data_IF_566216024972
#
_entry.id   IF_566216024972
#
_cell.length_a   1.000
_cell.length_b   1.000
_cell.length_c   1.000
_cell.angle_alpha   90.00
_cell.angle_beta   90.00
_cell.angle_gamma   90.00
#
_symmetry.space_group_name_H-M   'P 1'
#
loop_
_entity.id
_entity.type
_entity.pdbx_description
1 polymer ?
#
# COMPACT_ATOMS: atom_id res chain seq x y z
N UNK A 1 -51.65 25.91 -28.13
CA UNK A 1 -51.35 25.65 -26.57
C UNK A 1 -51.32 24.24 -26.39
N UNK A 2 -49.91 23.87 -26.18
CA UNK A 2 -49.77 22.30 -25.66
C UNK A 2 -48.98 22.39 -24.34
N UNK A 3 -49.86 22.06 -23.08
CA UNK A 3 -49.65 21.27 -21.95
C UNK A 3 -48.46 20.74 -21.61
N UNK A 4 -47.34 20.89 -21.14
CA UNK A 4 -46.31 20.35 -20.79
C UNK A 4 -46.80 19.80 -19.63
N UNK A 5 -46.89 18.62 -19.48
CA UNK A 5 -47.61 18.02 -18.04
C UNK A 5 -45.73 17.68 -17.51
N UNK A 6 -45.24 18.20 -16.45
CA UNK A 6 -44.11 17.99 -15.91
C UNK A 6 -44.22 16.63 -14.99
N UNK A 7 -43.61 16.09 -15.29
CA UNK A 7 -43.38 14.29 -14.65
C UNK A 7 -43.01 14.47 -13.46
N UNK A 8 -43.35 14.76 -12.19
CA UNK A 8 -42.76 14.79 -10.84
C UNK A 8 -42.64 13.32 -10.73
N UNK A 9 -41.25 12.90 -10.34
CA UNK A 9 -40.71 12.12 -9.79
C UNK A 9 -40.95 11.78 -8.66
N UNK A 10 -42.37 11.04 -8.23
CA UNK A 10 -42.61 10.62 -6.79
C UNK A 10 -41.41 9.86 -6.47
N UNK A 11 -41.14 10.25 -5.40
CA UNK A 11 -39.89 8.84 -4.41
C UNK A 11 -40.86 7.74 -4.10
N UNK A 12 -40.59 6.90 -3.74
CA UNK A 12 -40.75 5.77 -3.84
C UNK A 12 -41.85 6.00 -2.50
N UNK A 13 -42.85 5.70 -2.21
CA UNK A 13 -43.59 5.68 -1.11
C UNK A 13 -43.22 4.52 0.22
N UNK A 14 -42.42 4.09 -0.12
CA UNK A 14 -41.65 3.22 0.91
C UNK A 14 -40.79 3.74 1.65
N UNK A 15 -39.95 5.27 1.23
CA UNK A 15 -39.42 6.04 1.67
C UNK A 15 -39.81 7.28 2.89
N UNK A 16 -41.42 6.84 2.88
CA UNK A 16 -42.06 8.00 3.39
C UNK A 16 -42.48 7.54 4.33
N UNK A 17 -42.90 6.25 4.74
CA UNK A 17 -42.95 5.21 5.66
C UNK A 17 -42.01 4.84 6.90
N UNK A 18 -40.89 4.53 6.48
CA UNK A 18 -39.83 4.27 7.73
C UNK A 18 -39.47 5.26 8.42
N UNK A 19 -39.64 4.44 9.71
CA UNK A 19 -39.30 5.62 10.87
C UNK A 19 -37.83 5.83 10.95
N UNK A 20 -37.81 6.70 11.58
CA UNK A 20 -36.22 7.03 12.11
C UNK A 20 -35.16 5.96 12.23
N UNK A 21 -36.06 4.98 13.44
CA UNK A 21 -35.56 3.97 14.41
C UNK A 21 -35.23 3.30 13.02
N UNK A 22 -36.25 2.35 12.09
CA UNK A 22 -35.67 1.78 11.19
C UNK A 22 -34.91 2.08 10.23
N UNK A 23 -34.29 3.58 10.27
CA UNK A 23 -33.07 3.84 8.89
C UNK A 23 -32.18 3.74 10.07
N UNK A 24 -32.00 4.07 11.22
CA UNK A 24 -30.80 4.07 12.08
C UNK A 24 -30.64 2.57 12.15
N UNK A 25 -31.64 1.44 12.13
CA UNK A 25 -31.44 0.38 12.02
C UNK A 25 -31.14 -0.30 10.81
N UNK A 26 -31.31 0.23 9.96
CA UNK A 26 -30.88 -0.09 8.29
C UNK A 26 -29.39 0.48 8.10
N UNK A 27 -28.90 0.99 8.81
CA UNK A 27 -27.44 1.49 8.94
C UNK A 27 -26.34 0.76 10.00
N UNK A 28 -27.15 0.40 11.13
CA UNK A 28 -26.20 -0.76 12.35
C UNK A 28 -25.83 -2.01 11.29
N UNK A 29 -24.68 -2.09 10.96
CA UNK A 29 -23.86 -2.69 10.64
C UNK A 29 -23.72 -4.29 11.02
N UNK A 30 -24.60 -4.91 10.40
CA UNK A 30 -24.97 -6.21 10.85
C UNK A 30 -23.82 -7.31 10.38
N UNK A 31 -23.34 -8.27 11.22
CA UNK A 31 -22.18 -9.08 11.05
C UNK A 31 -22.87 -10.27 10.40
N UNK A 32 -22.33 -10.78 9.17
CA UNK A 32 -23.16 -11.95 8.79
C UNK A 32 -21.84 -13.13 8.32
N UNK A 33 -22.40 -14.09 8.39
CA UNK A 33 -21.41 -15.26 8.09
C UNK A 33 -21.37 -15.37 6.69
N UNK A 34 -20.08 -15.17 5.85
CA UNK A 34 -19.76 -15.71 4.49
C UNK A 34 -18.91 -16.80 4.45
N UNK A 35 -19.36 -17.38 2.86
CA UNK A 35 -18.42 -18.48 2.67
C UNK A 35 -17.22 -18.11 2.45
N UNK A 36 -16.21 -18.26 2.93
CA UNK A 36 -14.86 -18.32 2.47
C UNK A 36 -14.61 -17.66 1.14
N UNK A 37 -14.99 -18.82 0.56
CA UNK A 37 -14.61 -19.52 -1.28
C UNK A 37 -15.14 -18.02 -2.01
N UNK A 38 -16.48 -17.29 -1.41
CA UNK A 38 -17.08 -16.23 -2.30
C UNK A 38 -16.51 -15.12 -1.71
N UNK A 39 -15.30 -14.99 -0.68
CA UNK A 39 -14.71 -14.01 -0.64
C UNK A 39 -12.91 -13.67 -1.37
N UNK A 40 -13.04 -12.87 -2.31
CA UNK A 40 -12.04 -12.51 -3.19
C UNK A 40 -10.99 -11.53 -2.41
N UNK A 41 -9.83 -11.72 -2.99
CA UNK A 41 -8.68 -10.98 -2.31
C UNK A 41 -9.17 -9.35 -2.85
N UNK A 42 -8.79 -8.37 -1.99
CA UNK A 42 -8.59 -6.86 -2.77
C UNK A 42 -7.50 -7.21 -3.89
N UNK A 43 -7.54 -6.59 -5.40
CA UNK A 43 -7.14 -6.52 -6.45
C UNK A 43 -5.36 -5.67 -5.85
N UNK A 44 -4.54 -6.15 -6.15
CA UNK A 44 -3.18 -5.21 -5.74
C UNK A 44 -3.19 -5.13 -4.40
N UNK A 45 -3.50 -6.18 -3.91
CA UNK A 45 -3.38 -5.56 -2.22
C UNK A 45 -1.88 -5.68 -1.69
N UNK A 46 -1.66 -4.58 -1.28
CA UNK A 46 0.11 -4.33 -1.17
C UNK A 46 0.68 -4.66 0.14
N UNK A 47 0.06 -5.11 1.19
CA UNK A 47 0.74 -5.96 2.50
C UNK A 47 0.63 -7.30 2.48
N UNK A 48 1.86 -7.98 2.21
CA UNK A 48 1.72 -9.33 2.56
C UNK A 48 0.93 -9.92 3.66
N UNK A 49 0.67 -11.43 3.62
CA UNK A 49 0.22 -12.14 4.40
C UNK A 49 1.18 -12.78 4.78
N UNK A 50 2.09 -12.65 5.82
CA UNK A 50 3.39 -13.93 6.18
C UNK A 50 2.87 -14.93 6.98
N UNK A 51 3.37 -16.19 6.76
CA UNK A 51 2.96 -17.47 7.51
C UNK A 51 4.16 -17.35 8.41
N UNK A 52 4.56 -16.89 9.70
CA UNK A 52 5.59 -16.85 10.31
C UNK A 52 4.91 -17.32 11.94
N UNK A 53 5.33 -17.20 13.25
CA UNK A 53 5.25 -17.45 14.62
C UNK A 53 3.86 -16.84 14.86
N UNK A 54 3.91 -15.60 14.78
CA UNK A 54 2.22 -14.71 14.93
C UNK A 54 0.83 -15.29 13.96
N UNK A 55 1.25 -15.84 12.76
CA UNK A 55 0.08 -16.51 11.72
C UNK A 55 0.01 -17.81 12.67
N UNK A 56 0.92 -18.52 13.12
CA UNK A 56 0.68 -19.98 13.91
C UNK A 56 -0.38 -19.58 14.96
N UNK A 57 0.19 -18.44 15.95
CA UNK A 57 -0.79 -18.24 17.12
C UNK A 57 -2.14 -17.91 16.54
N UNK A 58 -1.93 -16.79 15.36
CA UNK A 58 -3.73 -16.77 15.02
C UNK A 58 -4.52 -17.80 14.99
N UNK A 59 -4.05 -18.94 14.27
CA UNK A 59 -4.31 -20.20 14.00
C UNK A 59 -4.45 -20.97 14.84
N UNK A 60 -3.97 -21.17 15.98
CA UNK A 60 -4.47 -21.71 16.95
C UNK A 60 -5.35 -21.25 17.89
N UNK A 61 -5.56 -19.80 17.71
CA UNK A 61 -6.89 -18.80 18.17
C UNK A 61 -7.85 -19.03 17.68
N UNK A 62 -7.78 -18.98 16.31
CA UNK A 62 -9.24 -18.83 15.51
C UNK A 62 -9.70 -20.24 15.55
N UNK A 63 -8.65 -21.64 15.70
CA UNK A 63 -9.25 -22.68 15.44
C UNK A 63 -9.77 -23.48 17.25
N UNK A 64 -9.96 -22.51 18.52
CA UNK A 64 -10.35 -22.91 19.50
C UNK A 64 -11.91 -21.84 19.76
N UNK A 65 -11.75 -20.63 18.95
CA UNK A 65 -12.15 -19.19 19.30
C UNK A 65 -13.39 -19.01 18.38
N UNK A 66 -12.77 -19.50 16.75
CA UNK A 66 -13.36 -18.70 16.24
C UNK A 66 -12.72 -17.27 15.40
N UNK A 67 -12.88 -16.76 14.54
CA UNK A 67 -12.68 -15.38 14.24
C UNK A 67 -13.78 -14.33 15.16
N UNK A 68 -13.26 -13.79 15.84
CA UNK A 68 -14.12 -12.94 17.08
C UNK A 68 -14.29 -11.99 16.28
N UNK A 69 -13.17 -10.87 15.61
CA UNK A 69 -13.53 -9.70 15.15
C UNK A 69 -14.11 -9.56 13.49
N UNK A 70 -15.08 -9.57 13.29
CA UNK A 70 -15.55 -9.47 11.85
C UNK A 70 -14.32 -8.79 11.14
N UNK A 71 -14.67 -9.69 9.90
CA UNK A 71 -13.95 -8.85 8.23
C UNK A 71 -14.42 -7.91 8.01
N UNK A 72 -14.09 -7.38 7.43
CA UNK A 72 -14.93 -5.90 6.30
C UNK A 72 -14.76 -6.10 5.20
N UNK A 73 -15.88 -6.63 4.16
CA UNK A 73 -15.78 -6.85 2.85
C UNK A 73 -16.80 -5.81 2.10
N UNK A 74 -17.14 -5.96 0.57
CA UNK A 74 -17.77 -5.21 -0.37
C UNK A 74 -18.42 -6.22 -1.00
N UNK A 75 -19.58 -6.14 -1.67
CA UNK A 75 -20.19 -6.55 -2.58
C UNK A 75 -19.58 -5.95 -3.58
N UNK A 76 -19.64 -6.74 -5.13
CA UNK A 76 -18.91 -6.64 -6.26
C UNK A 76 -20.55 -6.87 -7.03
N UNK A 77 -20.79 -6.61 -8.07
CA UNK A 77 -21.40 -6.11 -9.40
C UNK A 77 -21.93 -8.07 -9.58
N UNK A 78 -21.06 -8.54 -9.87
CA UNK A 78 -21.03 -10.28 -9.79
C UNK A 78 -21.71 -10.70 -8.82
N UNK A 79 -22.17 -10.22 -8.11
CA UNK A 79 -22.63 -10.82 -6.67
C UNK A 79 -21.15 -12.12 -5.17
N UNK A 80 -20.42 -11.56 -6.22
CA UNK A 80 -18.97 -11.78 -4.74
C UNK A 80 -18.82 -10.95 -3.83
N UNK A 81 -17.73 -11.54 -3.48
CA UNK A 81 -17.59 -10.30 -1.79
C UNK A 81 -15.84 -10.29 -1.88
N UNK A 82 -15.83 -8.84 -2.06
CA UNK A 82 -13.87 -8.73 -1.97
C UNK A 82 -13.76 -8.17 -0.64
N UNK A 83 -12.80 -8.26 -0.03
CA UNK A 83 -11.97 -8.70 1.07
C UNK A 83 -11.38 -7.15 1.35
N UNK A 84 -12.11 -6.34 1.94
CA UNK A 84 -11.18 -5.16 2.67
C UNK A 84 -10.28 -4.88 3.86
N UNK A 85 -10.63 -5.44 4.67
CA UNK A 85 -9.79 -5.54 5.78
C UNK A 85 -9.99 -6.94 6.49
N UNK A 86 -8.99 -7.72 6.92
CA UNK A 86 -9.29 -8.97 8.05
C UNK A 86 -8.11 -9.98 7.17
N UNK A 87 -7.59 -9.87 6.04
CA UNK A 87 -6.86 -10.64 5.26
C UNK A 87 -5.76 -11.91 6.13
N UNK A 88 -5.20 -10.99 7.10
CA UNK A 88 -4.53 -12.26 8.15
C UNK A 88 -5.69 -13.03 8.87
N UNK A 89 -7.37 -12.59 8.73
CA UNK A 89 -8.10 -13.65 9.98
C UNK A 89 -8.86 -14.34 8.62
N UNK A 90 -8.93 -14.04 7.38
CA UNK A 90 -8.79 -15.27 6.59
C UNK A 90 -8.23 -16.33 6.16
N UNK A 91 -7.16 -15.56 6.12
CA UNK A 91 -6.09 -17.12 5.94
C UNK A 91 -5.92 -17.77 6.75
N UNK A 92 -6.11 -16.93 8.31
CA UNK A 92 -6.12 -17.68 9.32
C UNK A 92 -7.38 -18.50 9.44
N UNK A 93 -8.24 -18.35 9.04
CA UNK A 93 -9.31 -19.20 9.46
C UNK A 93 -9.48 -20.49 8.73
N UNK A 94 -8.94 -20.04 7.26
CA UNK A 94 -8.09 -21.30 5.67
C UNK A 94 -7.62 -22.42 6.69
N UNK A 95 -6.48 -21.89 7.49
CA UNK A 95 -5.60 -22.76 8.24
C UNK A 95 -6.24 -23.68 9.08
N UNK A 96 -6.99 -22.67 9.92
CA UNK A 96 -8.03 -23.80 10.69
C UNK A 96 -8.63 -24.71 10.41
N UNK A 97 -9.06 -24.80 9.06
CA UNK A 97 -9.98 -25.46 8.83
C UNK A 97 -11.45 -24.72 8.55
N UNK A 98 -11.56 -23.67 8.75
CA UNK A 98 -13.19 -22.94 9.10
C UNK A 98 -13.58 -22.24 7.35
N UNK A 99 -14.71 -22.49 7.16
CA UNK A 99 -15.48 -22.59 5.68
C UNK A 99 -16.03 -21.05 5.92
N UNK A 100 -16.62 -20.73 6.69
CA UNK A 100 -17.08 -19.17 6.84
C UNK A 100 -16.87 -18.53 7.92
N UNK A 101 -16.36 -17.03 7.98
CA UNK A 101 -15.67 -16.36 8.94
C UNK A 101 -17.21 -15.31 8.95
N UNK A 102 -16.93 -14.34 10.05
CA UNK A 102 -17.64 -13.30 10.33
C UNK A 102 -17.26 -12.03 9.56
N UNK A 103 -18.26 -11.11 8.62
CA UNK A 103 -18.22 -10.24 7.53
C UNK A 103 -18.92 -8.91 8.22
N UNK A 104 -18.86 -7.95 7.59
CA UNK A 104 -19.78 -6.65 7.77
C UNK A 104 -19.34 -6.33 6.38
N UNK A 105 -20.18 -6.48 5.95
CA UNK A 105 -20.96 -5.53 4.57
C UNK A 105 -20.63 -4.12 4.05
N UNK A 106 -19.80 -3.48 3.63
CA UNK A 106 -20.00 -2.11 3.47
C UNK A 106 -20.71 -2.19 1.86
N UNK A 107 -21.01 -0.62 1.52
CA UNK A 107 -21.44 -0.51 0.29
C UNK A 107 -20.26 0.79 0.00
N UNK A 108 -19.47 0.72 -0.60
CA UNK A 108 -17.76 1.30 -0.82
C UNK A 108 -17.58 1.31 -2.30
N UNK A 109 -17.31 2.65 -2.56
CA UNK A 109 -16.90 2.86 -4.17
C UNK A 109 -15.84 2.52 -4.20
N UNK A 110 -14.68 2.12 -5.21
CA UNK A 110 -13.39 1.33 -5.60
C UNK A 110 -12.77 2.36 -4.90
N UNK A 111 -12.55 3.75 -4.98
CA UNK A 111 -11.25 4.90 -4.16
C UNK A 111 -11.75 4.81 -2.69
N UNK A 112 -13.37 4.72 -1.86
CA UNK A 112 -13.42 4.35 -0.92
C UNK A 112 -13.10 3.03 -0.32
N UNK A 113 -13.10 1.80 -1.09
CA UNK A 113 -12.41 0.54 -0.61
C UNK A 113 -10.85 0.47 -0.54
N UNK A 114 -10.34 1.36 -1.47
CA UNK A 114 -8.91 1.29 -1.10
C UNK A 114 -8.29 2.44 -0.47
N UNK A 115 -8.92 3.32 -0.06
CA UNK A 115 -8.78 4.17 1.84
C UNK A 115 -8.69 3.44 2.50
N UNK A 116 -9.90 2.46 2.74
CA UNK A 116 -10.36 1.98 3.88
C UNK A 116 -9.18 0.95 4.04
N UNK A 117 -9.23 -0.04 2.97
CA UNK A 117 -8.05 -0.53 2.88
C UNK A 117 -6.45 -0.47 3.09
N UNK A 118 -5.88 0.41 3.09
CA UNK A 118 -4.97 1.35 3.25
C UNK A 118 -4.86 1.93 4.82
N UNK A 119 -5.72 2.34 5.26
CA UNK A 119 -6.06 2.51 6.80
C UNK A 119 -6.24 2.08 7.49
N UNK A 120 -6.73 0.99 7.53
CA UNK A 120 -6.81 -0.58 8.16
C UNK A 120 -5.67 -0.89 8.23
N UNK A 121 -4.00 -0.95 7.56
CA UNK A 121 -2.93 -1.84 7.49
C UNK A 121 -2.08 -0.60 7.88
N UNK A 122 -1.98 0.39 7.72
CA UNK A 122 -1.00 1.11 7.66
C UNK A 122 -0.19 1.78 8.79
N UNK A 123 -1.55 1.39 10.43
CA UNK A 123 -1.05 1.65 11.78
C UNK A 123 -0.26 0.29 12.63
N UNK A 124 -0.16 -0.66 11.06
CA UNK A 124 0.63 -2.04 11.69
C UNK A 124 2.08 -1.46 12.30
N UNK A 125 2.35 -2.34 13.43
CA UNK A 125 3.93 -1.71 13.63
C UNK A 125 5.32 -2.23 12.79
N UNK A 126 5.27 -3.11 11.69
CA UNK A 126 5.79 -3.64 11.03
C UNK A 126 5.75 -3.47 9.60
N UNK A 127 5.84 -2.49 9.01
CA UNK A 127 5.41 -2.81 6.80
C UNK A 127 6.72 -2.11 6.32
N UNK A 128 6.61 -3.34 5.71
CA UNK A 128 7.65 -3.32 4.72
C UNK A 128 7.98 -1.83 3.60
N UNK A 129 8.85 -1.26 3.32
CA UNK A 129 8.89 -0.67 2.62
C UNK A 129 8.29 -0.46 1.47
N UNK A 130 8.45 -1.48 0.54
CA UNK A 130 7.45 -1.69 -0.30
C UNK A 130 6.10 -1.60 -0.40
N UNK A 131 5.85 -2.37 0.39
CA UNK A 131 4.37 -2.19 1.26
C UNK A 131 3.39 -0.38 1.47
N UNK A 132 4.34 0.19 2.30
CA UNK A 132 4.57 1.69 2.21
C UNK A 132 4.26 2.28 0.94
N UNK A 133 4.87 1.63 0.02
CA UNK A 133 5.71 2.60 -1.36
C UNK A 133 3.86 2.92 -1.92
N UNK A 134 3.58 1.04 -2.32
CA UNK A 134 2.41 1.17 -2.96
C UNK A 134 0.71 1.31 -2.28
N UNK A 135 1.05 1.39 -0.77
CA UNK A 135 0.16 1.57 -0.31
C UNK A 135 -0.21 3.28 0.10
N UNK A 136 0.79 3.65 0.03
CA UNK A 136 0.70 5.65 -0.51
C UNK A 136 0.31 5.98 -1.66
N UNK A 137 1.24 5.19 -2.27
CA UNK A 137 0.56 5.46 -4.19
C UNK A 137 -0.84 5.51 -4.35
N UNK A 138 -1.43 3.76 -3.99
CA UNK A 138 -2.48 3.82 -4.54
C UNK A 138 -3.39 4.83 -3.20
N UNK A 139 -3.46 4.75 -2.09
CA UNK A 139 -4.43 5.94 -1.42
C UNK A 139 -4.04 7.27 -2.02
N UNK A 140 -3.06 7.41 -2.80
CA UNK A 140 -3.25 9.03 -3.01
C UNK A 140 -3.65 9.64 -4.31
N UNK A 141 -3.84 8.24 -5.30
CA UNK A 141 -4.71 8.36 -6.34
C UNK A 141 -5.92 8.53 -5.86
N UNK A 142 -6.78 7.50 -5.36
CA UNK A 142 -7.91 7.50 -5.10
C UNK A 142 -8.42 8.99 -4.21
N UNK A 143 -7.91 9.16 -3.49
CA UNK A 143 -7.98 10.52 -2.93
C UNK A 143 -7.59 11.72 -3.99
N UNK A 144 -7.09 11.45 -4.96
CA UNK A 144 -7.11 12.47 -6.03
C UNK A 144 -8.12 12.13 -6.75
N UNK A 145 -9.29 11.18 -7.03
CA UNK A 145 -10.09 11.10 -7.61
C UNK A 145 -11.62 11.00 -7.04
N UNK A 146 -11.17 11.20 -5.46
CA UNK A 146 -12.34 11.92 -4.95
C UNK A 146 -12.28 13.31 -5.09
N UNK A 147 -11.00 14.38 -4.96
CA UNK A 147 -10.87 15.78 -4.96
C UNK A 147 -11.68 15.83 -6.28
N UNK A 148 -11.25 15.54 -7.30
CA UNK A 148 -12.36 16.13 -8.65
C UNK A 148 -13.45 16.10 -8.30
N UNK A 149 -14.34 15.54 -7.79
CA UNK A 149 -15.08 15.33 -7.46
C UNK A 149 -15.64 16.01 -6.84
N UNK A 150 -15.57 16.83 -5.90
CA UNK A 150 -15.60 18.06 -4.67
C UNK A 150 -15.49 18.75 -4.81
N UNK A 151 -15.02 19.80 -6.09
CA UNK A 151 -14.64 21.11 -6.19
C UNK A 151 -15.21 21.92 -7.08
N UNK A 152 -15.96 22.53 -6.71
CA UNK A 152 -17.12 23.50 -6.96
C UNK A 152 -16.34 25.10 -6.47
N UNK A 153 -15.48 25.32 -5.50
CA UNK A 153 -15.40 26.77 -4.67
C UNK A 153 -13.75 26.72 -4.87
N UNK A 154 -13.59 28.23 -5.51
CA UNK A 154 -12.25 27.99 -5.45
C UNK A 154 -11.24 29.45 -4.60
N UNK A 155 -11.83 29.32 -3.10
CA UNK A 155 -11.56 29.85 -2.40
C UNK A 155 -11.20 29.60 -0.93
N UNK A 156 -10.99 28.34 -1.01
CA UNK A 156 -9.94 27.51 0.14
C UNK A 156 -8.42 27.21 -0.34
N UNK A 157 -7.74 27.76 0.37
CA UNK A 157 -6.32 26.87 0.63
C UNK A 157 -6.13 25.79 0.93
N UNK A 158 -6.72 24.80 -0.28
CA UNK A 158 -6.48 23.00 -0.09
C UNK A 158 -5.12 22.90 -0.14
N UNK A 159 -4.83 22.36 0.83
CA UNK A 159 -4.29 20.92 1.62
C UNK A 159 -3.95 20.08 -0.09
N UNK A 160 -3.09 19.84 -0.87
CA UNK A 160 -2.62 18.71 -1.20
C UNK A 160 -2.93 17.69 -0.51
N UNK A 161 -3.58 16.71 -1.97
CA UNK A 161 -3.96 15.75 -0.97
C UNK A 161 -2.72 14.55 -0.70
N UNK A 162 -1.40 14.93 -1.37
CA UNK A 162 -0.26 14.66 0.05
C UNK A 162 -0.29 15.36 0.89
N UNK A 163 -0.49 16.34 1.25
CA UNK A 163 -0.43 16.86 2.93
C UNK A 163 -1.29 16.15 3.68
N UNK A 164 -2.63 16.11 3.19
CA UNK A 164 -3.47 15.50 4.15
C UNK A 164 -3.52 14.48 4.27
N UNK A 165 -2.44 13.14 3.41
CA UNK A 165 -2.30 12.02 3.69
C UNK A 165 -1.32 12.14 5.04
N UNK A 166 -0.08 13.12 4.59
CA UNK A 166 0.85 13.15 5.68
C UNK A 166 0.29 13.48 7.06
N UNK A 167 -0.29 14.15 7.25
CA UNK A 167 -0.76 14.17 8.73
C UNK A 167 -1.53 12.77 9.48
N UNK A 168 -2.51 12.84 8.17
CA UNK A 168 -3.17 11.13 8.47
C UNK A 168 -1.93 10.72 8.93
N UNK A 169 -1.08 10.03 8.76
CA UNK A 169 -0.01 9.08 9.07
C UNK A 169 1.25 9.60 9.83
N UNK A 170 0.98 10.99 10.21
CA UNK A 170 2.56 10.99 10.92
C UNK A 170 3.58 11.42 10.38
N UNK A 171 3.47 11.43 8.88
CA UNK A 171 4.92 11.66 7.83
C UNK A 171 4.91 13.07 7.40
N UNK A 172 5.87 13.35 6.92
CA UNK A 172 6.13 14.54 6.32
C UNK A 172 6.04 13.90 4.58
N UNK A 173 5.52 14.81 3.85
CA UNK A 173 4.88 14.80 2.58
C UNK A 173 6.12 14.42 1.95
N UNK A 174 7.14 15.23 1.79
CA UNK A 174 8.41 14.70 1.09
C UNK A 174 9.34 13.38 1.40
N UNK A 175 8.96 12.63 2.62
CA UNK A 175 8.93 11.23 2.84
C UNK A 175 8.09 9.96 2.34
N UNK A 176 6.78 10.69 2.37
CA UNK A 176 5.75 9.85 1.63
C UNK A 176 5.81 10.09 0.15
N UNK A 177 5.88 11.21 -0.57
CA UNK A 177 6.96 10.76 -2.12
C UNK A 177 8.17 10.19 -2.03
N UNK A 178 8.86 9.93 -1.06
CA UNK A 178 9.82 9.07 -1.26
C UNK A 178 10.02 7.32 -1.13
N UNK A 179 8.97 7.08 -0.37
CA UNK A 179 8.18 6.09 -0.81
C UNK A 179 7.47 5.65 -1.78
N UNK A 180 6.61 6.81 -2.32
CA UNK A 180 6.13 6.15 -3.43
C UNK A 180 7.09 6.25 -4.52
N UNK A 181 8.29 7.02 -4.60
CA UNK A 181 9.10 6.72 -5.48
C UNK A 181 10.04 5.14 -5.67
N UNK A 182 9.62 4.77 -4.51
CA UNK A 182 10.20 3.18 -4.57
C UNK A 182 9.42 2.21 -5.02
N UNK A 183 8.23 2.79 -5.99
CA UNK A 183 7.35 1.81 -6.67
C UNK A 183 7.51 1.92 -7.82
N UNK A 184 9.25 2.51 -8.36
CA UNK A 184 9.94 2.74 -9.83
C UNK A 184 10.60 1.69 -10.03
N UNK A 185 11.07 0.90 -8.92
CA UNK A 185 12.40 -0.10 -8.53
C UNK A 185 11.76 -1.14 -9.51
N UNK A 186 12.67 -2.22 -9.93
CA UNK A 186 12.34 -3.52 -10.15
C UNK A 186 12.09 -4.00 -9.03
N UNK A 187 11.42 -5.18 -8.89
CA UNK A 187 11.15 -6.31 -7.61
C UNK A 187 12.28 -6.65 -7.02
N UNK A 188 13.46 -7.13 -7.56
CA UNK A 188 14.35 -7.82 -7.25
C UNK A 188 15.14 -6.40 -6.15
N UNK A 189 15.51 -5.12 -6.67
CA UNK A 189 15.94 -3.82 -6.13
C UNK A 189 14.72 -3.53 -5.10
N UNK A 190 13.85 -3.52 -5.06
CA UNK A 190 13.03 -3.42 -4.01
C UNK A 190 12.82 -4.36 -2.91
N UNK A 191 13.13 -5.46 -2.60
CA UNK A 191 13.28 -6.43 -2.06
C UNK A 191 14.26 -6.32 -1.39
N UNK A 192 15.50 -6.10 -1.88
CA UNK A 192 16.87 -5.58 -0.81
C UNK A 192 16.48 -4.38 -0.53
N UNK A 193 15.63 -3.54 -0.26
CA UNK A 193 15.23 -2.89 0.46
C UNK A 193 14.07 -2.77 1.41
N UNK A 194 13.33 -4.28 1.09
CA UNK A 194 12.61 -4.40 2.30
C UNK A 194 13.63 -5.48 2.97
N UNK A 195 14.58 -5.86 2.62
CA UNK A 195 15.70 -6.53 3.59
C UNK A 195 16.65 -6.09 4.26
N UNK A 196 16.56 -4.67 4.01
CA UNK A 196 17.23 -3.66 5.07
C UNK A 196 19.01 -3.63 4.20
N UNK A 197 18.76 -4.31 2.92
CA UNK A 197 20.28 -4.32 2.57
C UNK A 197 20.97 -2.71 1.73
N UNK A 198 19.64 -2.17 1.14
CA UNK A 198 19.64 -0.98 0.78
C UNK A 198 18.78 0.16 1.32
N UNK A 199 19.28 1.05 2.06
CA UNK A 199 19.24 2.30 2.48
C UNK A 199 17.81 2.81 1.69
N UNK A 200 17.18 3.20 2.43
CA UNK A 200 16.15 4.24 1.76
C UNK A 200 16.28 5.47 0.77
N UNK A 201 16.99 5.68 1.15
CA UNK A 201 18.07 7.27 0.31
C UNK A 201 18.41 6.50 -1.15
N UNK A 202 19.54 6.16 -0.60
CA UNK A 202 20.10 5.24 -2.51
C UNK A 202 19.30 4.93 -2.63
N UNK A 203 17.97 3.93 -2.38
CA UNK A 203 17.27 3.48 -3.13
C UNK A 203 15.88 4.46 -4.08
N UNK A 204 15.35 5.82 -3.78
CA UNK A 204 14.78 6.43 -3.90
C UNK A 204 15.89 6.86 -5.47
N UNK A 205 16.97 7.25 -5.04
CA UNK A 205 18.01 7.92 -5.93
C UNK A 205 18.01 6.90 -6.81
N UNK A 206 18.15 5.28 -6.95
CA UNK A 206 18.07 4.42 -8.19
C UNK A 206 16.54 4.53 -8.75
N UNK A 207 15.73 4.35 -7.77
CA UNK A 207 14.73 4.52 -8.43
C UNK A 207 14.53 5.61 -9.89
N UNK A 208 15.51 6.25 -10.02
CA UNK A 208 15.37 7.34 -11.03
C UNK A 208 16.36 6.84 -12.50
N UNK A 209 16.85 5.50 -12.30
CA UNK A 209 17.38 5.25 -13.22
C UNK A 209 16.48 4.42 -14.26
N UNK A 210 17.52 4.17 -15.67
CA UNK A 210 16.31 3.72 -16.39
C UNK A 210 16.20 1.80 -15.79
N UNK A 211 15.35 1.12 -16.57
CA UNK A 211 14.77 -0.38 -15.80
C UNK A 211 15.80 -1.00 -15.97
N UNK A 212 16.50 -1.11 -17.32
CA UNK A 212 17.46 -1.74 -18.40
C UNK A 212 18.93 -1.74 -17.19
N UNK A 213 19.05 -0.30 -17.16
CA UNK A 213 20.69 0.14 -15.97
C UNK A 213 20.07 -0.49 -14.66
N UNK A 214 19.09 -0.58 -14.30
CA UNK A 214 18.31 -1.35 -12.94
C UNK A 214 18.56 -2.76 -12.66
N UNK A 215 18.64 -3.30 -13.51
CA UNK A 215 18.53 -5.35 -14.04
C UNK A 215 20.03 -5.16 -13.95
N UNK A 216 21.09 -4.49 -15.13
CA UNK A 216 22.60 -4.70 -14.88
C UNK A 216 23.10 -4.41 -12.88
N UNK A 217 22.47 -3.12 -12.64
CA UNK A 217 22.81 -2.82 -11.33
C UNK A 217 22.55 -4.00 -10.28
N UNK A 218 21.68 -4.73 -10.12
CA UNK A 218 21.46 -5.61 -9.27
C UNK A 218 21.98 -7.21 -9.70
N UNK A 219 22.55 -6.99 -11.24
CA UNK A 219 23.15 -8.29 -11.82
C UNK A 219 24.43 -8.20 -10.20
N UNK A 220 25.46 -6.67 -11.00
CA UNK A 220 25.92 -6.65 -10.06
C UNK A 220 26.19 -6.90 -8.44
N UNK A 221 25.10 -6.22 -8.15
CA UNK A 221 24.90 -6.95 -6.27
C UNK A 221 24.74 -8.09 -6.10
N UNK A 222 24.44 -9.05 -6.91
CA UNK A 222 24.47 -10.32 -6.61
C UNK A 222 26.11 -11.13 -6.77
N UNK A 223 26.76 -10.37 -7.59
CA UNK A 223 27.38 -11.12 -7.46
C UNK A 223 28.94 -10.40 -6.52
N UNK A 224 29.11 -9.05 -6.28
CA UNK A 224 29.70 -8.30 -4.99
C UNK A 224 29.65 -7.95 -4.09
N UNK A 225 28.10 -8.97 -3.57
CA UNK A 225 27.23 -8.64 -2.37
C UNK A 225 27.56 -6.79 -1.90
N UNK A 226 27.89 -5.75 -2.83
CA UNK A 226 27.82 -4.38 -2.68
C UNK A 226 26.98 -3.71 -2.96
N UNK A 227 26.38 -3.24 -1.38
CA UNK A 227 25.21 -1.86 -2.06
C UNK A 227 25.51 -0.35 -2.08
N UNK A 228 24.93 0.00 -2.79
CA UNK A 228 25.33 1.30 -3.21
C UNK A 228 25.35 1.99 -2.23
N UNK A 229 26.62 3.07 -1.68
CA UNK A 229 26.24 4.51 -1.09
C UNK A 229 25.42 5.42 -1.65
N UNK A 230 24.78 6.63 -1.05
CA UNK A 230 23.98 7.14 -1.40
C UNK A 230 24.23 8.49 -2.31
N UNK A 231 25.67 8.69 -2.38
CA UNK A 231 26.61 8.77 -3.07
C UNK A 231 26.99 8.36 -4.83
N UNK A 232 27.39 7.26 -4.73
CA UNK A 232 27.33 5.93 -5.66
C UNK A 232 25.95 6.03 -6.49
N UNK A 233 24.63 6.60 -5.49
CA UNK A 233 23.30 6.46 -6.26
C UNK A 233 23.45 7.57 -6.82
N UNK A 234 23.51 8.96 -6.47
CA UNK A 234 23.55 10.01 -6.81
C UNK A 234 24.17 10.35 -8.26
N UNK A 235 25.39 9.31 -8.10
CA UNK A 235 26.13 9.47 -9.34
C UNK A 235 25.52 8.57 -10.56
N UNK A 236 25.22 7.64 -10.36
CA UNK A 236 25.01 6.51 -11.71
C UNK A 236 23.38 7.46 -12.03
N UNK A 237 22.36 8.23 -10.70
CA UNK A 237 21.31 9.01 -11.38
C UNK A 237 22.12 9.90 -12.45
N UNK A 238 22.74 10.35 -11.97
CA UNK A 238 23.33 11.77 -13.03
C UNK A 238 23.73 11.46 -14.09
N UNK A 239 24.49 10.09 -14.32
CA UNK A 239 25.14 10.06 -15.48
C UNK A 239 23.87 9.19 -16.74
N UNK A 240 22.93 8.21 -15.96
CA UNK A 240 21.61 8.10 -16.64
C UNK A 240 20.79 9.15 -16.73
N UNK A 241 20.99 9.51 -16.58
CA UNK A 241 20.34 11.30 -16.51
C UNK A 241 20.70 11.66 -18.10
N UNK A 242 21.67 12.11 -17.90
CA UNK A 242 22.55 12.11 -19.78
C UNK A 242 22.75 10.98 -20.32
N UNK A 243 22.09 10.37 -20.12
CA UNK A 243 22.27 8.87 -21.28
C UNK A 243 24.00 8.04 -21.39
N UNK A 244 24.72 8.49 -20.51
CA UNK A 244 26.06 8.55 -20.30
C UNK A 244 26.28 6.94 -19.43
N UNK A 245 25.30 6.37 -18.76
CA UNK A 245 25.77 5.36 -17.82
C UNK A 245 25.64 4.38 -18.88
N UNK A 246 27.00 3.25 -18.52
CA UNK A 246 27.42 2.34 -19.41
C UNK A 246 27.86 0.88 -18.20
N UNK A 247 27.62 -0.17 -18.60
CA UNK A 247 27.74 -1.19 -17.64
C UNK A 247 29.39 -0.99 -16.91
N UNK A 248 30.30 -0.88 -18.03
CA UNK A 248 31.41 -0.34 -17.62
C UNK A 248 32.02 0.46 -16.07
N UNK A 249 30.95 1.55 -16.67
CA UNK A 249 31.04 2.79 -14.96
C UNK A 249 29.59 2.37 -13.99
N UNK A 250 28.92 1.86 -14.44
CA UNK A 250 28.19 1.32 -13.55
C UNK A 250 29.04 0.25 -11.95
N UNK A 251 29.83 -1.14 -12.91
CA UNK A 251 31.11 -1.82 -12.47
C UNK A 251 32.12 -0.70 -11.43
N UNK A 252 32.59 0.26 -12.20
CA UNK A 252 33.80 0.66 -11.77
C UNK A 252 33.31 2.18 -10.16
N UNK A 253 31.98 2.07 -10.53
CA UNK A 253 31.43 3.21 -9.71
C UNK A 253 31.24 2.10 -8.40
N UNK A 254 30.92 1.11 -9.00
CA UNK A 254 30.37 -0.08 -7.32
C UNK A 254 31.05 -0.56 -6.79
N UNK A 255 32.80 -0.47 -7.53
CA UNK A 255 34.06 -1.01 -7.00
C UNK A 255 35.02 -0.07 -6.47
N UNK A 256 34.41 1.17 -6.19
CA UNK A 256 34.86 2.42 -6.35
C UNK A 256 35.36 2.33 -4.56
N UNK A 257 36.35 2.25 -3.94
CA UNK A 257 36.74 2.34 -2.28
C UNK A 257 35.92 3.14 -1.72
N UNK A 258 34.48 2.59 -0.67
CA UNK A 258 33.90 3.50 0.37
C UNK A 258 34.89 4.22 1.11
N UNK A 259 35.09 6.04 1.10
CA UNK A 259 35.49 6.88 2.19
C UNK A 259 35.42 6.34 3.03
N UNK A 260 34.57 5.48 4.23
CA UNK A 260 34.30 5.02 5.38
C UNK A 260 35.12 3.79 5.63
N UNK A 261 35.71 3.07 4.80
CA UNK A 261 36.59 2.23 4.88
C UNK A 261 38.46 2.23 5.35
N UNK A 262 38.28 3.66 5.19
CA UNK A 262 40.20 3.94 4.82
C UNK A 262 40.34 4.18 6.36
N UNK A 263 39.00 4.85 7.93
CA UNK A 263 39.18 4.86 8.74
C UNK A 263 39.34 4.29 10.15
N UNK A 264 39.07 3.23 9.14
CA UNK A 264 38.78 1.97 10.73
C UNK A 264 40.43 0.95 10.64
N UNK A 265 40.69 1.44 9.68
CA UNK A 265 42.27 0.37 9.28
C UNK A 265 43.93 1.06 9.84
N UNK A 266 43.57 2.41 10.09
CA UNK A 266 44.94 3.22 11.13
C UNK A 266 44.50 3.15 12.25
N UNK A 267 43.53 2.51 13.25
CA UNK A 267 43.53 3.04 14.54
C UNK A 267 43.84 1.13 14.79
N UNK A 268 44.42 0.44 14.53
CA UNK A 268 44.46 -1.11 14.94
C UNK A 268 45.81 -1.35 14.94
N UNK A 269 46.72 -0.70 14.66
CA UNK A 269 48.26 -0.68 14.39
C UNK A 269 49.02 0.35 15.23
N UNK A 270 48.44 1.40 15.99
CA UNK A 270 49.46 1.94 17.24
C UNK A 270 48.53 1.66 18.67
N UNK A 271 49.08 0.61 19.02
CA UNK A 271 49.18 0.38 20.23
C UNK A 271 50.05 -1.00 20.65
#
# INVERSE_FOLDING_TARGET
MKDSKKKMNLASLDSIFTTQEERDEAKKEHVINLPIEQIQDFPEHPFKVLDNAEMDDLVKSISVKGVILPTIVRQREDGSYEMISGHRRKHAALRAGLTEIPCIIKDLTDDEATILMVDSNIQREEILPSEKAFAYKMKLEAMKHQGKNLTSDPMEQKQTSREVLAEKVGESASNIQRFIRLTYLIPELLELVDEKRIALRPAVELSYISEDNQEILYDIFKYDEATPTLSQAQILRKLDEKGELTEDKLEDIMRAEKPNQKEQFKTSYDN
#
